data_IF_300067089669
#
_entry.id   IF_300067089669
#
_cell.length_a   1.000
_cell.length_b   1.000
_cell.length_c   1.000
_cell.angle_alpha   90.00
_cell.angle_beta   90.00
_cell.angle_gamma   90.00
#
_symmetry.space_group_name_H-M   'P 1'
#
loop_
_entity.id
_entity.type
_entity.pdbx_description
1 polymer ?
#
# COMPACT_ATOMS: atom_id res chain seq x y z
N UNK A 1 -20.30 -3.19 -7.33
CA UNK A 1 -19.34 -3.57 -8.38
C UNK A 1 -18.45 -2.05 -7.96
N UNK A 2 -18.76 -1.20 -7.29
CA UNK A 2 -17.85 -0.03 -7.07
C UNK A 2 -16.97 -0.33 -6.06
N UNK A 3 -16.67 -1.15 -5.17
CA UNK A 3 -16.16 -1.76 -4.48
C UNK A 3 -14.48 -2.36 -4.72
N UNK A 4 -15.28 -3.40 -6.29
CA UNK A 4 -14.17 -3.69 -6.70
C UNK A 4 -13.45 -2.98 -7.53
N UNK A 5 -13.44 -1.84 -7.88
CA UNK A 5 -13.05 -0.76 -9.39
C UNK A 5 -12.10 0.26 -7.91
N UNK A 6 -12.69 0.40 -6.37
CA UNK A 6 -11.64 0.98 -5.73
C UNK A 6 -10.69 0.29 -5.00
N UNK A 7 -10.74 -0.84 -4.84
CA UNK A 7 -9.60 -2.10 -4.47
C UNK A 7 -8.90 -1.99 -5.30
N UNK A 8 -8.88 -2.22 -6.76
CA UNK A 8 -8.10 -1.60 -8.27
C UNK A 8 -7.05 -0.94 -7.95
N UNK A 9 -7.57 0.06 -8.11
CA UNK A 9 -7.54 1.92 -7.98
C UNK A 9 -6.22 1.64 -6.41
N UNK A 10 -6.63 1.36 -5.42
CA UNK A 10 -5.85 1.06 -4.53
C UNK A 10 -4.50 0.24 -4.81
N UNK A 11 -4.54 -0.95 -5.43
CA UNK A 11 -3.30 -1.83 -5.77
C UNK A 11 -2.35 -1.19 -6.46
N UNK A 12 -2.83 -0.71 -7.46
CA UNK A 12 -2.41 -0.11 -8.90
C UNK A 12 -1.40 1.54 -7.94
N UNK A 13 -2.13 1.99 -7.08
CA UNK A 13 -1.30 2.90 -6.58
C UNK A 13 -0.16 2.24 -5.77
N UNK A 14 -0.47 1.16 -5.05
CA UNK A 14 1.00 0.22 -4.33
C UNK A 14 1.87 0.11 -4.98
N UNK A 15 1.39 -0.60 -6.43
CA UNK A 15 2.33 -0.96 -7.15
C UNK A 15 2.95 0.38 -8.10
N UNK A 16 2.73 1.10 -8.40
CA UNK A 16 3.15 2.62 -8.48
C UNK A 16 4.10 3.31 -7.47
N UNK A 17 3.87 3.04 -6.34
CA UNK A 17 4.60 3.84 -4.98
C UNK A 17 5.97 2.76 -5.19
N UNK A 18 5.60 1.41 -5.70
CA UNK A 18 6.58 0.58 -5.11
C UNK A 18 8.08 0.58 -6.45
N UNK A 19 7.34 1.10 -8.00
CA UNK A 19 8.12 1.29 -9.20
C UNK A 19 8.85 2.77 -8.81
N UNK A 20 8.13 3.39 -8.33
CA UNK A 20 8.65 4.98 -8.11
C UNK A 20 9.63 4.89 -7.05
N UNK A 21 9.49 4.21 -5.92
CA UNK A 21 10.76 3.97 -4.52
C UNK A 21 11.70 3.11 -5.35
N UNK A 22 11.61 1.76 -6.34
CA UNK A 22 12.67 1.36 -6.83
C UNK A 22 13.40 1.95 -7.81
N UNK A 23 12.41 2.89 -8.85
CA UNK A 23 13.21 4.06 -9.47
C UNK A 23 14.46 5.19 -8.79
N UNK A 24 14.10 5.85 -7.95
CA UNK A 24 14.85 6.87 -6.59
C UNK A 24 14.10 7.94 -7.20
N UNK A 25 12.54 7.92 -7.79
CA UNK A 25 11.85 8.70 -7.74
C UNK A 25 10.92 9.22 -6.49
N UNK A 26 10.51 10.07 -6.55
CA UNK A 26 9.73 10.36 -5.32
C UNK A 26 8.00 9.95 -5.12
N UNK A 27 8.83 8.54 -4.45
CA UNK A 27 7.27 7.32 -3.99
C UNK A 27 6.32 8.14 -3.22
N UNK A 28 6.73 9.13 -2.14
CA UNK A 28 5.32 9.75 -1.57
C UNK A 28 4.01 10.22 -2.39
N UNK A 29 3.98 10.73 -3.77
CA UNK A 29 2.99 10.84 -4.55
C UNK A 29 1.71 9.60 -4.73
N UNK A 30 2.49 8.48 -4.51
CA UNK A 30 1.42 7.59 -4.58
C UNK A 30 1.27 6.40 -3.43
N UNK A 31 2.35 6.88 -2.32
CA UNK A 31 2.21 6.04 -1.40
C UNK A 31 1.43 6.64 -0.47
N UNK A 32 0.99 8.13 -0.45
CA UNK A 32 -0.03 8.94 0.54
C UNK A 32 -1.46 8.39 -0.37
N UNK A 33 -1.63 8.56 -1.17
CA UNK A 33 -2.82 8.33 -2.07
C UNK A 33 -3.35 6.62 -1.64
N UNK A 34 -2.26 5.96 -1.77
CA UNK A 34 -2.46 4.40 -1.76
C UNK A 34 -3.25 3.82 0.09
N UNK A 35 -1.95 4.75 0.85
CA UNK A 35 -2.22 4.88 2.19
C UNK A 35 -3.72 5.22 2.50
N UNK A 36 -4.38 6.38 2.12
CA UNK A 36 -5.74 6.68 2.59
C UNK A 36 -6.65 5.79 1.68
N UNK A 37 -6.61 5.43 0.44
CA UNK A 37 -6.69 4.44 -0.64
C UNK A 37 -7.69 3.15 0.57
N UNK A 38 -6.34 2.99 1.11
CA UNK A 38 -6.59 1.70 1.74
C UNK A 38 -7.58 1.58 3.01
N UNK A 39 -7.33 2.81 3.58
CA UNK A 39 -8.30 3.25 5.08
C UNK A 39 -9.31 3.64 4.59
N UNK A 40 -9.97 3.61 3.52
CA UNK A 40 -11.31 4.15 2.57
C UNK A 40 -11.83 2.68 2.28
N UNK A 41 -11.31 2.00 1.73
CA UNK A 41 -11.33 0.69 1.21
C UNK A 41 -11.80 -0.14 2.10
N UNK A 42 -10.42 -0.36 3.45
CA UNK A 42 -11.25 -1.01 4.46
C UNK A 42 -12.43 -0.67 4.99
N UNK A 43 -12.64 0.44 5.45
CA UNK A 43 -13.66 1.28 6.03
C UNK A 43 -14.70 0.93 5.87
N UNK A 44 -14.98 0.81 4.27
CA UNK A 44 -16.18 0.37 3.19
C UNK A 44 -16.40 -0.94 3.52
N UNK A 45 -15.07 -1.79 3.01
CA UNK A 45 -15.82 -3.10 3.43
C UNK A 45 -16.55 -3.92 5.01
N UNK A 46 -15.69 -2.88 6.11
CA UNK A 46 -16.19 -3.17 7.22
C UNK A 46 -17.67 -2.51 7.24
N UNK A 47 -18.23 -1.45 7.10
CA UNK A 47 -19.41 -0.87 7.28
C UNK A 47 -20.38 -1.05 6.33
N UNK A 48 -20.25 -1.78 4.58
CA UNK A 48 -20.92 -1.74 4.03
C UNK A 48 -22.13 -2.93 4.28
N UNK A 49 -23.44 -2.39 3.98
CA UNK A 49 -24.16 -3.27 3.94
C UNK A 49 -24.17 -4.70 3.40
N UNK A 50 -23.65 -4.67 2.43
CA UNK A 50 -23.00 -5.99 1.50
C UNK A 50 -21.73 -6.56 2.23
N UNK A 51 -21.01 -5.80 3.13
CA UNK A 51 -19.66 -6.51 3.42
C UNK A 51 -19.96 -6.63 5.49
N UNK A 52 -19.59 -6.59 6.16
CA UNK A 52 -19.73 -6.96 7.67
C UNK A 52 -20.44 -6.25 8.31
N UNK A 53 -21.07 -4.99 8.16
CA UNK A 53 -22.03 -4.24 8.81
C UNK A 53 -22.10 -3.92 10.07
N UNK A 54 -20.90 -3.59 10.31
CA UNK A 54 -20.28 -3.54 11.34
C UNK A 54 -20.67 -1.72 11.97
N UNK A 55 -20.62 -1.72 13.19
CA UNK A 55 -20.93 0.08 13.49
C UNK A 55 -19.62 1.07 13.02
N UNK A 56 -19.62 2.31 12.57
CA UNK A 56 -18.62 3.45 12.33
C UNK A 56 -17.33 3.24 13.37
N UNK A 57 -17.76 3.02 14.18
CA UNK A 57 -16.40 3.27 15.70
C UNK A 57 -16.15 2.48 15.61
N UNK A 58 -15.96 1.35 15.35
CA UNK A 58 -14.74 -0.19 15.32
C UNK A 58 -14.53 -0.37 13.76
N UNK A 59 -15.17 0.30 12.94
CA UNK A 59 -14.25 0.38 11.33
C UNK A 59 -13.63 1.68 10.88
N UNK A 60 -13.96 3.00 11.56
CA UNK A 60 -12.57 3.37 11.50
C UNK A 60 -11.26 3.25 12.01
N UNK A 61 -10.96 3.11 13.50
CA UNK A 61 -10.03 2.53 13.72
C UNK A 61 -9.17 1.23 13.42
N UNK A 62 -9.95 0.23 12.70
CA UNK A 62 -9.75 -0.57 12.08
C UNK A 62 -9.07 -0.38 10.83
N UNK A 63 -9.79 0.49 10.08
CA UNK A 63 -9.53 0.79 8.60
C UNK A 63 -7.65 1.55 8.86
N UNK A 64 -7.97 2.40 9.69
CA UNK A 64 -6.48 3.11 9.99
C UNK A 64 -5.61 1.98 10.89
N UNK A 65 -5.48 1.39 11.66
CA UNK A 65 -4.64 0.22 11.60
C UNK A 65 -4.31 -0.28 10.56
N UNK A 66 -5.27 -1.02 9.42
CA UNK A 66 -4.67 -1.74 8.17
C UNK A 66 -3.89 -0.96 7.35
N UNK A 67 -4.35 0.29 7.41
CA UNK A 67 -3.63 1.48 6.52
C UNK A 67 -2.02 1.56 7.03
N UNK A 68 -1.58 1.57 8.09
CA UNK A 68 -0.50 1.87 9.24
C UNK A 68 0.15 0.82 8.66
N UNK A 69 -0.68 -0.63 8.80
CA UNK A 69 -0.13 -2.29 8.70
C UNK A 69 0.54 -1.99 7.03
N UNK A 70 -0.13 -1.75 6.02
CA UNK A 70 0.06 -1.66 4.90
C UNK A 70 1.37 -0.86 4.07
N UNK A 71 1.53 0.37 4.99
CA UNK A 71 2.46 1.51 4.96
C UNK A 71 3.66 0.52 5.24
N UNK A 72 3.61 0.35 6.86
CA UNK A 72 4.79 -0.29 6.97
C UNK A 72 5.53 -1.76 6.40
N UNK A 73 4.75 -2.27 5.83
CA UNK A 73 4.66 -3.49 4.54
C UNK A 73 5.36 -2.74 3.27
N UNK A 74 4.87 -2.03 2.97
CA UNK A 74 5.60 -1.64 1.90
C UNK A 74 6.72 -0.84 2.08
N UNK A 75 7.41 0.02 3.62
CA UNK A 75 8.11 0.17 3.16
C UNK A 75 9.55 -0.47 3.62
N UNK A 76 9.13 -1.84 4.57
CA UNK A 76 9.95 -2.64 5.13
C UNK A 76 10.25 -3.78 3.52
N UNK A 77 9.30 -3.89 3.01
CA UNK A 77 9.41 -4.86 1.28
C UNK A 77 10.20 -3.86 0.73
N UNK A 78 10.07 -2.23 0.47
CA UNK A 78 10.63 -1.68 -0.77
C UNK A 78 12.07 -1.69 -0.24
N UNK A 79 12.65 -1.32 1.07
CA UNK A 79 13.59 -1.59 1.50
C UNK A 79 14.81 -2.43 1.05
N UNK A 80 13.87 -4.07 1.53
CA UNK A 80 14.48 -5.04 1.50
C UNK A 80 15.11 -5.53 -0.31
N UNK A 81 14.04 -5.02 -0.94
CA UNK A 81 13.63 -5.23 -2.73
C UNK A 81 15.21 -4.20 -3.31
N UNK A 82 15.20 -3.24 -2.69
CA UNK A 82 16.43 -2.06 -3.36
C UNK A 82 18.03 -2.82 -2.64
N UNK A 83 17.82 -3.01 -1.32
CA UNK A 83 18.77 -3.67 -0.88
C UNK A 83 19.92 -4.88 -1.62
N UNK A 84 18.66 -5.58 -1.74
CA UNK A 84 19.35 -6.43 -2.76
C UNK A 84 19.47 -6.26 -4.16
N UNK A 85 19.11 -5.50 -4.74
CA UNK A 85 19.25 -4.71 -5.85
C UNK A 85 20.50 -4.32 -6.31
N UNK A 86 21.34 -3.48 -4.93
CA UNK A 86 22.29 -3.08 -4.61
C UNK A 86 23.66 -3.77 -4.99
N UNK A 87 22.86 -4.76 -4.14
CA UNK A 87 24.07 -6.14 -3.77
C UNK A 87 24.35 -6.74 -4.94
N UNK A 88 23.25 -7.11 -5.47
CA UNK A 88 23.41 -7.91 -6.85
C UNK A 88 24.51 -7.22 -7.90
N UNK A 89 24.29 -5.90 -7.92
CA UNK A 89 25.50 -4.80 -9.05
C UNK A 89 26.47 -4.83 -8.44
N UNK A 90 26.64 -4.73 -6.89
CA UNK A 90 27.90 -5.01 -6.42
C UNK A 90 29.11 -6.00 -7.02
N UNK A 91 28.11 -7.13 -7.07
CA UNK A 91 28.85 -8.76 -7.19
C UNK A 91 29.05 -8.77 -8.78
N UNK A 92 28.39 -8.11 -9.28
CA UNK A 92 28.27 -8.24 -10.58
C UNK A 92 30.01 -7.24 -11.22
N UNK A 93 29.98 -5.76 -10.76
CA UNK A 93 31.11 -4.97 -10.85
C UNK A 93 32.38 -5.32 -10.45
N UNK A 94 32.17 -6.68 -9.53
CA UNK A 94 33.65 -7.34 -9.13
C UNK A 94 34.11 -8.41 -9.82
N UNK A 95 33.39 -9.16 -10.76
CA UNK A 95 33.76 -9.89 -11.29
C UNK A 95 34.30 -9.81 -12.60
#
# INVERSE_FOLDING_TARGET
FAWSNQTLAMIVLWAAAMYLYLKNQVHWIATIPATFMSAVSITYILIAPEGFKLPASFAYPAGIAVAAAFLILFLTAANRKKRAATINQKAENAA
#
